data_IF_245549080663
#
_entry.id   IF_245549080663
#
_cell.length_a   1.000
_cell.length_b   1.000
_cell.length_c   1.000
_cell.angle_alpha   90.00
_cell.angle_beta   90.00
_cell.angle_gamma   90.00
#
_symmetry.space_group_name_H-M   'P 1'
#
loop_
_entity.id
_entity.type
_entity.pdbx_description
1 polymer ?
#
# COMPACT_ATOMS: atom_id res chain seq x y z
N UNK A 1 -7.43 7.87 1.19
CA UNK A 1 -8.17 9.01 0.93
C UNK A 1 -8.72 9.20 2.02
N UNK A 2 -8.76 10.49 2.03
CA UNK A 2 -9.91 11.09 3.42
C UNK A 2 -11.11 11.25 3.22
N UNK A 3 -11.89 11.12 4.43
CA UNK A 3 -13.44 11.75 4.17
C UNK A 3 -13.78 12.52 3.70
N UNK A 4 -14.44 13.32 2.57
CA UNK A 4 -15.00 14.55 1.99
C UNK A 4 -15.59 15.29 3.52
N UNK A 5 -16.57 14.16 4.05
CA UNK A 5 -17.44 15.22 4.78
C UNK A 5 -16.31 15.27 6.74
N UNK A 6 -14.89 14.52 6.63
CA UNK A 6 -14.21 15.08 7.86
C UNK A 6 -13.21 16.37 7.04
N UNK A 7 -13.18 16.32 6.36
CA UNK A 7 -12.40 17.65 5.35
C UNK A 7 -13.49 19.13 5.59
N UNK A 8 -14.02 18.60 5.46
CA UNK A 8 -15.76 19.80 5.32
C UNK A 8 -15.74 20.13 7.03
N UNK A 9 -15.50 19.05 8.05
CA UNK A 9 -15.90 19.39 9.06
C UNK A 9 -14.85 19.92 9.63
N UNK A 10 -13.47 20.09 9.47
CA UNK A 10 -12.59 19.45 10.17
C UNK A 10 -10.84 20.21 9.44
N UNK A 11 -11.01 21.26 8.65
CA UNK A 11 -10.21 21.70 7.42
C UNK A 11 -8.93 22.01 8.34
N UNK A 12 -8.87 22.55 9.27
CA UNK A 12 -7.80 23.20 9.86
C UNK A 12 -7.05 21.28 10.39
N UNK A 13 -7.57 20.81 11.07
CA UNK A 13 -6.29 19.83 11.14
C UNK A 13 -6.13 18.77 10.10
N UNK A 14 -6.64 18.69 9.21
CA UNK A 14 -6.33 18.46 7.76
C UNK A 14 -5.04 19.15 7.61
N UNK A 15 -5.22 20.72 7.51
CA UNK A 15 -4.27 21.28 7.15
C UNK A 15 -2.80 21.28 8.28
N UNK A 16 -3.25 21.06 9.60
CA UNK A 16 -2.08 20.70 10.35
C UNK A 16 -1.64 19.33 9.86
N UNK A 17 -2.20 18.10 10.38
CA UNK A 17 -1.76 17.43 9.69
C UNK A 17 -0.64 17.22 8.27
N UNK A 18 -1.15 18.00 6.73
CA UNK A 18 -0.13 18.19 6.27
C UNK A 18 1.00 18.93 6.47
N UNK A 19 1.15 19.92 7.26
CA UNK A 19 2.17 20.90 7.60
C UNK A 19 3.01 19.86 8.69
N UNK A 20 2.81 18.50 9.62
CA UNK A 20 3.42 17.59 10.29
C UNK A 20 4.05 16.89 9.32
N UNK A 21 3.41 16.20 8.33
CA UNK A 21 4.04 15.63 7.30
C UNK A 21 5.41 16.36 6.21
N UNK A 22 5.20 17.79 6.84
CA UNK A 22 6.39 18.68 6.04
C UNK A 22 6.05 18.84 4.30
N UNK A 23 4.91 18.92 3.58
CA UNK A 23 3.98 18.59 2.40
C UNK A 23 3.48 20.03 2.21
N UNK A 24 3.97 21.06 2.61
CA UNK A 24 2.85 22.30 3.01
C UNK A 24 2.65 22.64 1.13
N UNK A 25 3.54 22.61 0.00
CA UNK A 25 2.98 22.36 -0.67
C UNK A 25 1.52 22.24 -1.23
N UNK A 26 1.41 21.12 -0.53
CA UNK A 26 -0.48 20.41 -0.73
C UNK A 26 -1.34 21.23 0.00
N UNK A 27 -1.11 22.43 1.18
CA UNK A 27 -1.99 23.12 1.68
C UNK A 27 -2.94 23.44 0.85
N UNK A 28 -2.87 24.25 -0.91
CA UNK A 28 -3.34 24.97 -1.37
C UNK A 28 -5.21 23.95 -2.05
N UNK A 29 -4.89 22.28 -1.85
CA UNK A 29 -5.64 21.60 -2.14
C UNK A 29 -6.87 21.14 -1.00
N UNK A 30 -6.72 21.87 0.14
CA UNK A 30 -7.54 21.85 1.09
C UNK A 30 -9.10 22.83 0.94
N UNK A 31 -8.34 24.15 0.23
CA UNK A 31 -9.40 24.82 -0.23
C UNK A 31 -10.10 24.47 -1.20
N UNK A 32 -8.93 23.64 -2.32
CA UNK A 32 -10.09 23.33 -3.68
C UNK A 32 -10.78 22.30 -3.77
N UNK A 33 -10.54 21.62 -2.20
CA UNK A 33 -11.47 20.31 -2.28
C UNK A 33 -12.89 20.88 -1.53
N UNK A 34 -12.61 21.68 -1.04
CA UNK A 34 -13.86 22.34 -0.43
C UNK A 34 -14.88 23.01 -1.51
N UNK A 35 -14.32 23.99 -2.39
CA UNK A 35 -14.81 24.58 -3.28
C UNK A 35 -15.74 23.65 -4.55
N UNK A 36 -14.98 22.40 -4.58
CA UNK A 36 -14.92 21.38 -5.48
C UNK A 36 -16.56 20.48 -4.81
N UNK A 37 -16.56 20.21 -3.62
CA UNK A 37 -17.44 19.67 -2.65
C UNK A 37 -18.59 20.65 -2.84
N UNK A 38 -18.31 22.23 -2.57
CA UNK A 38 -19.29 22.92 -2.37
C UNK A 38 -20.69 22.86 -4.08
N UNK A 39 -19.28 23.04 -4.95
CA UNK A 39 -19.99 22.98 -6.44
C UNK A 39 -20.85 21.52 -7.02
N UNK A 40 -19.82 20.50 -6.22
CA UNK A 40 -20.88 19.10 -6.60
C UNK A 40 -21.69 19.18 -5.64
N UNK A 41 -22.35 19.81 -4.49
CA UNK A 41 -23.51 19.59 -3.52
C UNK A 41 -24.60 20.25 -4.61
N UNK A 42 -23.77 21.74 -4.99
CA UNK A 42 -25.12 22.43 -5.36
C UNK A 42 -25.60 22.19 -6.53
N UNK A 43 -24.54 21.70 -7.38
CA UNK A 43 -25.44 20.99 -8.81
C UNK A 43 -25.96 19.66 -8.63
N UNK A 44 -25.54 18.76 -7.73
CA UNK A 44 -26.54 17.68 -7.62
C UNK A 44 -27.73 18.24 -6.33
N UNK A 45 -27.59 19.09 -5.76
CA UNK A 45 -29.01 19.68 -5.35
C UNK A 45 -30.24 20.26 -6.35
N UNK A 46 -29.79 21.59 -7.38
CA UNK A 46 -30.17 22.17 -8.44
C UNK A 46 -31.03 20.76 -9.60
N UNK A 47 -30.31 20.12 -9.55
CA UNK A 47 -30.60 18.83 -10.38
C UNK A 47 -31.56 17.69 -10.12
N UNK A 48 -31.24 17.60 -8.83
CA UNK A 48 -32.84 16.65 -8.37
C UNK A 48 -33.67 18.02 -8.30
N UNK A 49 -33.88 18.99 -7.77
CA UNK A 49 -34.92 19.81 -7.77
C UNK A 49 -35.74 19.98 -9.35
N UNK A 50 -34.58 20.14 -10.34
CA UNK A 50 -35.01 20.07 -11.62
C UNK A 50 -35.74 19.07 -12.24
N UNK A 51 -35.15 17.97 -11.40
CA UNK A 51 -35.82 16.55 -12.10
C UNK A 51 -37.26 16.25 -10.99
N UNK A 52 -37.05 16.97 -10.11
CA UNK A 52 -38.61 16.81 -9.71
C UNK A 52 -39.62 17.64 -9.91
N UNK A 53 -39.66 18.72 -10.05
CA UNK A 53 -40.17 19.73 -11.42
C UNK A 53 -40.97 19.09 -12.35
N UNK A 54 -39.73 18.77 -13.38
CA UNK A 54 -40.41 18.06 -14.35
C UNK A 54 -41.38 17.36 -14.57
N UNK A 55 -41.14 16.11 -13.49
CA UNK A 55 -41.95 15.04 -12.99
C UNK A 55 -43.18 15.79 -12.68
N UNK A 56 -43.36 17.09 -11.68
CA UNK A 56 -44.78 17.57 -11.54
C UNK A 56 -45.16 18.34 -12.79
N UNK A 57 -44.27 19.13 -13.81
CA UNK A 57 -44.92 19.72 -14.90
C UNK A 57 -45.33 18.83 -15.86
N UNK A 58 -44.86 17.73 -16.08
CA UNK A 58 -45.16 16.53 -17.13
C UNK A 58 -46.61 16.46 -16.73
N UNK A 59 -46.93 16.33 -15.30
CA UNK A 59 -48.26 15.56 -15.22
C UNK A 59 -49.30 16.81 -15.28
N UNK A 60 -48.51 18.17 -15.11
CA UNK A 60 -49.58 19.55 -15.48
C UNK A 60 -50.04 19.66 -16.42
N UNK A 61 -49.08 19.19 -17.52
CA UNK A 61 -49.25 19.10 -19.03
C UNK A 61 -50.20 18.11 -19.35
N UNK A 62 -50.06 16.70 -18.96
CA UNK A 62 -51.25 16.00 -19.02
C UNK A 62 -52.38 16.11 -18.94
N UNK A 63 -52.82 16.83 -17.36
CA UNK A 63 -53.77 17.47 -17.29
C UNK A 63 -54.78 18.45 -18.20
N UNK A 64 -53.45 19.41 -18.70
CA UNK A 64 -54.34 20.45 -18.96
C UNK A 64 -54.36 20.10 -20.61
N UNK A 65 -53.82 19.27 -21.20
CA UNK A 65 -53.60 18.60 -22.28
C UNK A 65 -55.47 17.88 -22.53
N UNK A 66 -55.62 17.01 -21.31
CA UNK A 66 -57.04 16.48 -21.36
C UNK A 66 -57.78 18.02 -21.26
N UNK A 67 -57.88 18.98 -20.06
CA UNK A 67 -58.64 19.54 -20.12
C UNK A 67 -58.93 20.37 -21.65
N UNK A 68 -58.18 20.94 -22.48
CA UNK A 68 -58.04 21.67 -23.78
C UNK A 68 -59.14 21.08 -24.76
N UNK A 69 -60.11 19.38 -24.41
CA UNK A 69 -60.63 19.25 -25.28
C UNK A 69 -62.11 19.63 -24.89
N UNK A 70 -62.16 20.52 -24.00
CA UNK A 70 -63.61 21.11 -23.69
C UNK A 70 -63.18 22.26 -23.26
N UNK A 71 -61.90 23.09 -23.25
CA UNK A 71 -61.68 24.64 -23.16
C UNK A 71 -60.22 24.89 -23.74
N UNK A 72 -60.02 25.20 -24.81
CA UNK A 72 -59.65 25.79 -25.97
C UNK A 72 -58.61 26.75 -24.63
N UNK A 73 -58.72 27.25 -24.08
CA UNK A 73 -57.70 28.68 -23.19
C UNK A 73 -56.68 27.54 -22.68
N UNK A 74 -56.95 26.35 -22.51
CA UNK A 74 -56.19 25.62 -21.34
C UNK A 74 -54.36 24.74 -22.33
N UNK A 75 -55.04 24.92 -23.57
CA UNK A 75 -53.76 25.01 -24.76
C UNK A 75 -52.81 26.14 -24.86
N UNK A 76 -52.72 26.93 -24.41
CA UNK A 76 -51.79 27.88 -23.91
C UNK A 76 -51.29 28.02 -23.02
N UNK A 77 -52.01 27.58 -21.75
CA UNK A 77 -51.47 27.31 -20.64
C UNK A 77 -50.28 26.01 -20.62
N UNK A 78 -50.48 25.01 -21.53
CA UNK A 78 -49.99 23.96 -21.68
C UNK A 78 -48.69 24.03 -22.27
N UNK A 79 -48.92 24.71 -23.65
CA UNK A 79 -47.47 25.63 -24.26
C UNK A 79 -46.47 26.28 -23.19
N UNK A 80 -46.97 26.90 -22.21
CA UNK A 80 -46.03 28.03 -21.34
C UNK A 80 -45.40 26.64 -20.70
N UNK A 81 -45.87 25.82 -19.96
CA UNK A 81 -45.62 24.57 -19.17
C UNK A 81 -44.41 24.19 -19.61
N UNK A 82 -44.88 23.73 -21.50
CA UNK A 82 -43.68 22.93 -22.51
C UNK A 82 -43.17 23.79 -22.61
N UNK A 83 -42.86 24.78 -22.40
CA UNK A 83 -41.68 25.65 -22.67
C UNK A 83 -40.93 26.18 -21.11
N UNK A 84 -41.67 26.20 -20.42
CA UNK A 84 -40.81 26.07 -18.95
C UNK A 84 -39.97 24.57 -18.87
N UNK A 85 -41.00 23.62 -19.19
CA UNK A 85 -40.04 22.45 -19.13
C UNK A 85 -39.02 22.16 -20.03
N UNK A 86 -38.88 22.76 -21.51
CA UNK A 86 -38.31 22.73 -21.90
C UNK A 86 -36.34 23.84 -21.68
N UNK A 87 -36.97 24.71 -21.12
CA UNK A 87 -35.55 25.59 -20.69
C UNK A 87 -35.22 25.04 -19.22
N UNK A 88 -35.25 24.12 -18.59
CA UNK A 88 -35.48 23.15 -17.43
C UNK A 88 -34.32 22.35 -17.95
N UNK A 89 -34.73 21.89 -18.64
CA UNK A 89 -34.15 20.87 -19.20
C UNK A 89 -33.17 20.91 -20.31
N UNK A 90 -32.30 21.71 -20.75
CA UNK A 90 -31.52 23.08 -20.76
C UNK A 90 -30.79 22.94 -19.75
N UNK A 91 -31.15 23.21 -18.55
CA UNK A 91 -29.85 23.45 -17.53
C UNK A 91 -29.88 22.16 -17.05
N UNK A 92 -30.74 21.49 -17.01
CA UNK A 92 -30.57 19.88 -16.18
C UNK A 92 -29.28 19.17 -17.21
N UNK A 93 -29.44 19.23 -18.66
CA UNK A 93 -28.69 18.56 -19.09
C UNK A 93 -27.06 19.09 -18.87
N UNK A 94 -26.97 20.55 -18.78
CA UNK A 94 -25.63 21.30 -18.15
C UNK A 94 -25.22 20.95 -16.90
N UNK A 95 -26.02 20.52 -15.78
CA UNK A 95 -25.48 19.75 -14.81
C UNK A 95 -25.34 18.77 -14.75
N UNK A 96 -25.78 17.83 -15.47
CA UNK A 96 -25.79 16.17 -15.99
C UNK A 96 -24.27 15.94 -16.19
N UNK A 97 -23.37 16.96 -17.27
CA UNK A 97 -22.46 17.47 -17.51
C UNK A 97 -21.16 17.55 -16.39
N UNK A 98 -21.35 18.78 -15.36
CA UNK A 98 -20.86 19.28 -14.57
C UNK A 98 -20.48 18.40 -13.26
N UNK A 99 -21.74 17.69 -13.18
CA UNK A 99 -21.59 17.02 -12.03
C UNK A 99 -20.37 15.57 -12.04
N UNK A 100 -20.17 14.57 -12.96
CA UNK A 100 -19.34 14.06 -13.31
C UNK A 100 -17.55 14.50 -13.53
N UNK A 101 -17.68 16.00 -14.08
CA UNK A 101 -16.58 16.58 -13.91
C UNK A 101 -16.02 17.09 -12.48
N UNK A 102 -17.46 17.59 -11.74
CA UNK A 102 -16.51 17.86 -10.40
C UNK A 102 -16.69 16.88 -9.54
N UNK A 103 -16.84 15.64 -9.34
CA UNK A 103 -16.49 14.92 -9.16
C UNK A 103 -15.35 13.92 -9.29
N UNK A 104 -14.51 13.88 -10.48
CA UNK A 104 -13.30 13.55 -11.32
C UNK A 104 -12.72 14.35 -10.47
N UNK A 105 -12.69 15.57 -10.66
CA UNK A 105 -11.80 16.26 -10.11
C UNK A 105 -11.14 16.77 -8.73
N UNK A 106 -12.58 16.77 -8.36
CA UNK A 106 -12.89 16.44 -6.29
C UNK A 106 -11.56 15.08 -5.79
N UNK A 107 -12.17 14.26 -6.78
CA UNK A 107 -11.36 12.63 -6.29
C UNK A 107 -10.10 12.65 -6.99
N UNK A 108 -9.68 13.72 -7.82
CA UNK A 108 -8.05 13.45 -8.10
C UNK A 108 -7.51 14.48 -6.86
N UNK A 109 -8.23 15.28 -6.44
CA UNK A 109 -7.63 15.86 -5.77
C UNK A 109 -7.46 15.33 -3.91
N UNK A 110 -8.54 15.29 -3.82
CA UNK A 110 -8.97 14.20 -3.01
C UNK A 110 -7.62 13.24 -2.90
N UNK A 111 -7.43 12.35 -3.84
CA UNK A 111 -6.06 11.13 -4.00
C UNK A 111 -4.76 11.75 -3.63
N UNK A 112 -4.37 12.84 -3.11
CA UNK A 112 -3.02 13.53 -3.20
C UNK A 112 -2.86 13.95 -1.73
N UNK A 113 -4.35 14.51 -1.21
CA UNK A 113 -4.14 14.66 0.27
C UNK A 113 -3.91 13.33 1.21
N UNK A 114 -2.74 13.67 2.35
CA UNK A 114 -2.25 12.58 2.87
C UNK A 114 -3.20 12.09 3.62
N UNK A 115 -3.27 10.73 4.20
CA UNK A 115 -3.92 10.24 5.43
C UNK A 115 -3.45 10.80 6.57
N UNK A 116 -4.24 10.82 7.71
CA UNK A 116 -3.91 11.35 9.28
C UNK A 116 -3.09 10.20 9.43
N UNK A 117 -2.04 10.96 10.28
CA UNK A 117 -1.11 10.46 11.15
C UNK A 117 -1.78 9.85 12.60
N UNK A 118 -1.07 8.89 13.08
CA UNK A 118 -1.59 8.51 14.42
C UNK A 118 -1.09 9.70 15.88
N UNK A 119 -1.49 10.02 16.58
CA UNK A 119 -1.12 11.05 17.54
C UNK A 119 0.52 10.53 17.68
N UNK A 120 0.89 8.98 17.97
CA UNK A 120 2.16 8.60 18.48
C UNK A 120 3.20 8.85 17.46
N UNK A 121 2.54 9.10 16.55
CA UNK A 121 3.44 9.26 15.15
C UNK A 121 4.80 10.21 15.26
N UNK A 122 6.03 10.06 15.32
CA UNK A 122 7.30 11.11 16.06
C UNK A 122 6.93 12.05 14.87
N UNK A 123 7.71 12.98 15.17
CA UNK A 123 7.42 14.47 14.00
C UNK A 123 9.10 14.81 13.66
N UNK A 124 8.83 14.66 12.21
CA UNK A 124 10.27 14.95 11.75
C UNK A 124 10.27 15.10 10.61
N UNK A 125 10.85 16.06 9.68
CA UNK A 125 10.78 15.76 8.51
C UNK A 125 11.58 15.12 7.01
N UNK A 126 12.04 14.21 7.42
CA UNK A 126 12.60 12.83 6.98
C UNK A 126 13.14 11.40 7.63
N UNK A 127 14.08 10.31 7.21
CA UNK A 127 13.93 9.25 7.61
C UNK A 127 15.27 9.69 8.79
N UNK A 128 15.81 10.47 8.34
CA UNK A 128 17.15 10.64 9.85
C UNK A 128 16.50 11.20 11.09
N UNK A 129 15.23 11.29 11.17
CA UNK A 129 14.29 11.69 12.03
C UNK A 129 13.60 10.54 12.87
N UNK A 130 13.58 9.42 12.13
CA UNK A 130 12.97 8.29 12.67
C UNK A 130 14.11 7.58 14.11
N UNK A 131 12.39 7.28 14.93
CA UNK A 131 13.05 6.54 16.38
C UNK A 131 13.07 5.40 16.76
N UNK A 132 14.27 5.12 17.16
CA UNK A 132 14.87 3.85 17.51
C UNK A 132 13.96 3.48 18.78
N UNK A 133 13.28 2.58 18.63
CA UNK A 133 12.21 1.72 19.97
C UNK A 133 12.85 0.74 20.74
N UNK A 134 13.27 -0.19 20.41
CA UNK A 134 14.00 -1.43 21.15
C UNK A 134 14.72 -2.01 19.90
N UNK A 135 15.56 -2.49 21.09
CA UNK A 135 16.81 -3.55 20.08
C UNK A 135 16.34 -4.91 20.75
N UNK A 136 16.72 -6.25 19.77
CA UNK A 136 16.33 -7.37 19.96
C UNK A 136 17.89 -8.71 19.21
N UNK A 137 18.16 -8.98 20.54
CA UNK A 137 19.75 -9.67 20.29
C UNK A 137 20.22 -8.73 20.10
N UNK A 138 22.17 -9.37 20.33
CA UNK A 138 22.84 -8.58 20.94
C UNK A 138 23.81 -8.22 19.06
N UNK A 139 24.10 -7.19 18.82
CA UNK A 139 24.80 -7.02 18.04
C UNK A 139 26.30 -7.04 18.09
N UNK A 140 26.63 -8.02 17.55
CA UNK A 140 27.99 -8.55 17.66
C UNK A 140 29.23 -7.98 16.45
N UNK A 141 30.22 -7.90 16.46
CA UNK A 141 31.27 -7.46 15.44
C UNK A 141 32.48 -8.45 15.62
N UNK A 142 32.78 -9.91 14.89
CA UNK A 142 33.98 -10.49 14.57
C UNK A 142 35.22 -9.79 14.38
N UNK A 143 36.18 -10.71 14.83
CA UNK A 143 37.54 -10.52 14.84
C UNK A 143 38.16 -10.31 13.73
N UNK A 144 37.63 -10.56 12.57
CA UNK A 144 38.19 -10.71 11.56
C UNK A 144 37.28 -9.65 10.04
N UNK A 145 38.01 -9.31 9.47
CA UNK A 145 37.37 -8.60 8.06
C UNK A 145 36.23 -9.11 7.19
N UNK A 146 34.96 -8.78 7.20
CA UNK A 146 33.61 -9.19 6.44
C UNK A 146 33.81 -8.72 5.26
N UNK A 147 33.88 -9.82 4.12
CA UNK A 147 33.92 -9.18 3.04
C UNK A 147 32.38 -8.62 2.81
N UNK A 148 32.55 -8.31 1.57
CA UNK A 148 30.69 -7.34 0.76
C UNK A 148 30.10 -8.87 0.97
N UNK A 149 28.90 -8.66 0.72
CA UNK A 149 27.83 -9.44 0.57
C UNK A 149 28.09 -10.17 -0.55
N UNK A 150 27.91 -10.05 -1.63
CA UNK A 150 28.63 -10.55 -2.82
C UNK A 150 29.72 -11.26 -3.20
N UNK A 151 30.61 -10.66 -2.80
CA UNK A 151 32.19 -11.23 -2.42
C UNK A 151 31.91 -12.75 -2.01
N UNK A 152 31.08 -13.13 -0.64
CA UNK A 152 30.61 -13.93 -0.27
C UNK A 152 29.90 -14.80 -1.13
N UNK A 153 28.87 -14.86 -1.61
CA UNK A 153 28.28 -15.05 -2.59
C UNK A 153 29.24 -16.08 -3.62
N UNK A 154 29.78 -14.84 -4.23
CA UNK A 154 30.51 -15.33 -5.36
C UNK A 154 31.69 -16.55 -4.73
N UNK A 155 32.42 -16.59 -3.61
CA UNK A 155 32.88 -17.78 -2.92
C UNK A 155 32.24 -18.87 -2.63
N UNK A 156 31.14 -19.14 -2.94
CA UNK A 156 29.89 -20.24 -2.87
C UNK A 156 29.60 -20.60 -4.72
N UNK A 157 30.38 -19.62 -5.46
CA UNK A 157 30.28 -19.63 -6.66
C UNK A 157 28.16 -19.69 -7.01
N UNK A 158 27.89 -19.01 -5.72
CA UNK A 158 26.98 -18.67 -5.10
C UNK A 158 25.66 -17.29 -6.58
N UNK A 159 26.75 -16.37 -7.12
CA UNK A 159 25.86 -15.55 -7.70
C UNK A 159 26.48 -15.16 -8.60
N UNK A 160 25.71 -14.58 -9.96
CA UNK A 160 26.70 -13.91 -11.62
C UNK A 160 25.73 -12.90 -11.71
N UNK A 161 26.30 -11.92 -11.59
CA UNK A 161 26.12 -10.61 -11.38
C UNK A 161 26.05 -10.34 -13.18
N UNK A 162 27.25 -10.88 -13.62
CA UNK A 162 27.85 -10.40 -15.06
C UNK A 162 26.46 -11.24 -16.13
N UNK A 163 26.31 -12.35 -15.83
CA UNK A 163 25.01 -13.07 -16.75
C UNK A 163 23.79 -12.17 -16.55
N UNK A 164 23.48 -11.56 -15.54
CA UNK A 164 22.20 -10.77 -15.55
C UNK A 164 22.53 -9.52 -16.38
N UNK A 165 23.40 -8.91 -15.75
CA UNK A 165 24.03 -7.80 -16.43
C UNK A 165 23.85 -7.77 -18.07
N UNK A 166 24.19 -8.92 -18.98
CA UNK A 166 24.18 -9.12 -20.31
C UNK A 166 22.40 -9.57 -20.40
N UNK A 167 21.42 -9.94 -19.99
CA UNK A 167 20.40 -10.49 -20.01
C UNK A 167 19.74 -9.54 -20.13
N UNK A 168 19.40 -8.84 -18.45
CA UNK A 168 18.52 -7.88 -18.44
C UNK A 168 19.02 -6.63 -17.81
N UNK A 169 20.39 -6.22 -17.59
CA UNK A 169 21.05 -4.79 -17.57
C UNK A 169 21.71 -5.16 -15.31
N UNK A 170 21.30 -3.99 -15.15
CA UNK A 170 22.27 -3.97 -13.80
C UNK A 170 20.80 -4.14 -12.62
N UNK A 171 20.83 -4.30 -11.39
CA UNK A 171 19.49 -4.36 -10.66
C UNK A 171 19.11 -5.43 -10.56
N UNK A 172 19.50 -6.91 -11.05
CA UNK A 172 18.85 -8.07 -11.33
C UNK A 172 20.37 -9.18 -11.33
N UNK A 173 20.02 -9.95 -10.93
CA UNK A 173 20.72 -10.96 -10.35
C UNK A 173 20.43 -12.53 -10.70
N UNK A 174 21.53 -13.71 -11.26
CA UNK A 174 21.15 -15.48 -10.78
C UNK A 174 22.03 -15.57 -9.59
N UNK A 175 21.06 -16.16 -8.97
CA UNK A 175 21.51 -17.35 -7.87
C UNK A 175 21.87 -18.27 -8.01
N UNK A 176 22.98 -19.32 -7.16
CA UNK A 176 23.19 -20.48 -8.20
C UNK A 176 23.52 -21.42 -6.93
N UNK A 177 23.41 -22.69 -6.82
CA UNK A 177 23.96 -23.19 -5.89
C UNK A 177 23.12 -23.49 -4.61
N UNK A 178 23.94 -23.32 -3.55
CA UNK A 178 23.66 -23.55 -2.01
C UNK A 178 23.13 -21.85 -1.66
N UNK A 179 23.60 -20.77 -2.22
CA UNK A 179 22.70 -19.29 -1.82
C UNK A 179 21.43 -19.62 -2.82
N UNK A 180 21.47 -20.17 -3.70
CA UNK A 180 20.27 -19.62 -4.28
C UNK A 180 19.12 -20.89 -3.85
N UNK A 181 19.46 -21.82 -3.09
CA UNK A 181 18.53 -23.09 -2.02
C UNK A 181 18.68 -22.26 -0.60
N UNK A 182 19.21 -21.69 -0.14
CA UNK A 182 19.01 -20.84 0.88
C UNK A 182 18.18 -19.73 0.63
N UNK A 183 18.14 -19.01 -0.51
CA UNK A 183 17.11 -18.00 -1.21
C UNK A 183 16.03 -19.12 -0.65
N UNK A 184 15.79 -19.75 -1.52
CA UNK A 184 14.44 -20.60 -1.33
C UNK A 184 14.14 -21.10 0.19
N UNK A 185 14.76 -21.80 0.87
CA UNK A 185 14.75 -22.30 2.04
C UNK A 185 14.24 -21.04 3.02
N UNK A 186 14.58 -19.85 3.08
CA UNK A 186 14.28 -18.42 3.93
C UNK A 186 12.63 -18.39 3.44
N UNK A 187 12.04 -18.04 2.36
CA UNK A 187 11.09 -18.31 1.69
C UNK A 187 10.10 -18.85 2.57
N UNK A 188 9.98 -20.43 2.22
CA UNK A 188 9.47 -21.88 2.44
C UNK A 188 9.72 -21.93 3.99
N UNK A 189 10.25 -21.45 4.98
CA UNK A 189 10.28 -20.82 6.25
C UNK A 189 9.48 -19.94 6.85
N UNK A 190 9.32 -18.81 6.10
CA UNK A 190 8.27 -17.98 6.47
C UNK A 190 7.43 -17.89 5.60
N UNK A 191 6.85 -18.43 4.78
CA UNK A 191 5.66 -18.95 4.66
C UNK A 191 5.68 -19.65 6.12
N UNK A 192 5.61 -21.46 6.11
CA UNK A 192 5.50 -22.00 7.17
C UNK A 192 5.38 -21.33 8.86
N UNK A 193 6.34 -20.46 9.43
CA UNK A 193 6.19 -19.55 10.07
C UNK A 193 5.13 -18.72 10.11
N UNK A 194 4.17 -18.19 9.35
CA UNK A 194 3.41 -17.58 9.12
C UNK A 194 1.90 -18.35 9.19
N UNK A 195 1.82 -19.48 8.37
CA UNK A 195 1.07 -20.07 8.67
C UNK A 195 0.62 -20.97 10.57
N UNK A 196 1.87 -21.17 10.53
CA UNK A 196 1.98 -21.41 12.39
C UNK A 196 0.94 -20.32 13.17
N UNK A 197 1.24 -19.23 12.92
CA UNK A 197 0.48 -18.27 13.06
C UNK A 197 -0.70 -18.06 13.24
N UNK A 198 -1.07 -18.78 12.19
CA UNK A 198 -2.92 -19.14 12.11
C UNK A 198 -2.94 -18.12 10.43
N UNK A 199 -2.01 -17.42 9.57
CA UNK A 199 -2.26 -16.34 8.31
C UNK A 199 -2.63 -18.05 7.23
N UNK A 200 -3.74 -17.44 6.67
CA UNK A 200 -3.57 -18.59 5.46
C UNK A 200 -2.56 -18.13 4.74
N UNK A 201 -2.35 -18.97 3.70
CA UNK A 201 -1.53 -18.46 2.61
C UNK A 201 -1.75 -18.46 1.29
N UNK A 202 -1.14 -17.29 0.53
CA UNK A 202 -1.54 -16.94 -0.92
C UNK A 202 -0.47 -17.29 -1.92
N UNK A 203 -0.72 -17.09 -2.96
CA UNK A 203 -0.15 -17.61 -4.14
C UNK A 203 -0.83 -16.05 -4.97
N UNK A 204 -0.68 -14.55 -4.88
CA UNK A 204 -1.74 -14.09 -5.74
C UNK A 204 -1.41 -13.62 -7.35
N UNK A 205 -1.83 -13.22 -7.69
CA UNK A 205 -1.95 -12.59 -9.51
C UNK A 205 -0.85 -11.64 -9.29
N UNK A 206 0.20 -11.80 -10.33
CA UNK A 206 1.51 -10.54 -10.38
C UNK A 206 1.27 -9.86 -10.90
N UNK A 207 0.34 -9.34 -11.72
CA UNK A 207 -0.37 -8.41 -12.70
C UNK A 207 -1.64 -8.00 -12.21
N UNK A 208 -1.76 -6.46 -12.22
CA UNK A 208 -3.31 -6.46 -11.16
C UNK A 208 -3.57 -5.00 -12.35
N UNK A 209 -4.86 -4.57 -12.52
CA UNK A 209 -5.65 -3.24 -13.30
C UNK A 209 -5.22 -1.80 -12.17
N UNK A 210 -5.14 -1.06 -13.40
CA UNK A 210 -4.82 0.31 -12.58
C UNK A 210 -5.66 0.84 -12.12
N UNK A 211 -6.69 0.41 -11.75
CA UNK A 211 -7.65 0.99 -10.66
C UNK A 211 -7.37 0.16 -9.50
N UNK A 212 -6.81 -0.58 -9.44
CA UNK A 212 -6.66 -1.39 -8.43
C UNK A 212 -4.91 -0.83 -7.86
N UNK A 213 -4.02 -0.74 -8.68
CA UNK A 213 -2.70 -0.02 -8.26
C UNK A 213 -3.45 1.37 -7.62
N UNK A 214 -4.11 1.91 -8.20
CA UNK A 214 -4.82 4.03 -7.54
C UNK A 214 -5.39 3.65 -6.22
N UNK A 215 -5.63 2.04 -6.17
CA UNK A 215 -6.47 2.05 -4.62
C UNK A 215 -5.32 1.20 -3.46
N UNK A 216 -3.88 0.99 -4.01
CA UNK A 216 -3.33 0.33 -2.96
C UNK A 216 -1.94 1.21 -2.35
N UNK A 217 -1.56 2.59 -3.47
CA UNK A 217 -0.89 3.45 -3.55
C UNK A 217 -0.98 5.09 -3.93
N UNK A 218 0.00 5.58 -3.56
CA UNK A 218 -0.09 7.29 -4.17
C UNK A 218 0.33 7.04 -5.78
N UNK A 219 -0.21 8.15 -6.62
CA UNK A 219 0.13 8.50 -7.86
C UNK A 219 1.45 8.67 -8.04
N UNK A 220 2.43 9.32 -6.92
CA UNK A 220 3.29 9.30 -7.13
C UNK A 220 4.79 7.90 -7.01
N UNK A 221 4.37 7.36 -5.96
CA UNK A 221 4.80 6.09 -5.73
C UNK A 221 4.63 5.04 -7.04
N UNK A 222 3.26 4.59 -7.77
CA UNK A 222 2.78 4.05 -8.48
C UNK A 222 3.95 4.12 -10.11
N UNK A 223 4.12 5.61 -10.39
CA UNK A 223 5.03 6.56 -11.21
C UNK A 223 6.48 5.97 -10.71
N UNK A 224 6.77 6.47 -9.86
CA UNK A 224 8.30 5.63 -9.17
C UNK A 224 8.64 4.50 -9.28
N UNK A 225 7.50 3.70 -9.04
CA UNK A 225 7.87 1.97 -8.20
C UNK A 225 7.11 1.25 -9.63
N UNK A 226 6.45 1.00 -10.19
CA UNK A 226 5.49 0.34 -11.19
C UNK A 226 5.93 0.40 -12.47
N UNK A 227 6.16 -1.20 -13.15
CA UNK A 227 6.09 -1.76 -14.71
C UNK A 227 4.85 -1.20 -15.15
N UNK A 228 4.57 -1.38 -16.23
CA UNK A 228 3.12 -1.33 -16.96
C UNK A 228 3.18 -2.17 -18.18
N UNK A 229 2.72 -2.97 -18.41
CA UNK A 229 2.54 -3.62 -19.83
C UNK A 229 2.12 -2.62 -20.67
N UNK A 230 2.49 -2.70 -21.92
CA UNK A 230 2.61 -1.57 -23.08
C UNK A 230 1.54 -2.42 -23.64
N UNK A 231 0.30 -1.63 -24.16
CA UNK A 231 -0.64 -1.99 -24.83
C UNK A 231 -1.69 -2.68 -24.24
N UNK A 232 -1.51 -2.40 -23.07
CA UNK A 232 -2.58 -3.18 -21.73
C UNK A 232 -3.14 -2.53 -20.75
N UNK A 233 -3.90 -2.76 -19.75
CA UNK A 233 -4.47 -2.00 -18.28
C UNK A 233 -3.78 -3.27 -17.16
N UNK A 234 -2.45 -3.39 -17.52
CA UNK A 234 -2.06 -4.19 -16.52
C UNK A 234 -0.61 -4.05 -15.57
N UNK A 235 -0.18 -3.83 -14.46
CA UNK A 235 0.86 -3.49 -14.40
C UNK A 235 1.46 -4.63 -12.97
N UNK A 236 3.29 -4.90 -13.01
CA UNK A 236 3.57 -5.56 -12.26
C UNK A 236 3.84 -5.34 -10.89
N UNK A 237 3.41 -5.90 -10.32
CA UNK A 237 3.50 -6.14 -8.91
C UNK A 237 4.36 -5.24 -7.92
N UNK A 238 4.64 -4.65 -6.90
CA UNK A 238 5.83 -4.40 -6.34
C UNK A 238 5.58 -4.96 -5.07
N UNK A 239 4.57 -5.74 -4.62
CA UNK A 239 4.49 -6.18 -3.37
C UNK A 239 3.14 -7.26 -3.53
N UNK A 240 2.96 -8.17 -3.27
CA UNK A 240 1.96 -9.24 -2.99
C UNK A 240 0.92 -8.33 -2.76
N UNK A 241 1.14 -7.41 -1.20
CA UNK A 241 -0.25 -6.66 -0.45
C UNK A 241 -1.12 -6.29 -1.73
N UNK A 242 -0.59 -5.59 -2.90
CA UNK A 242 -1.17 -4.79 -4.18
C UNK A 242 -2.13 -5.77 -4.63
N UNK A 243 -2.10 -7.34 -4.89
CA UNK A 243 -2.84 -8.00 -5.51
C UNK A 243 -3.68 -8.56 -4.06
N UNK A 244 -3.52 -8.63 -3.09
CA UNK A 244 -4.55 -9.04 -2.12
C UNK A 244 -4.94 -8.07 -1.57
N UNK A 245 -5.05 -6.93 -1.33
CA UNK A 245 -5.91 -5.78 -1.05
C UNK A 245 -6.80 -5.47 -2.29
N UNK A 246 -6.23 -5.60 -3.32
CA UNK A 246 -6.65 -5.34 -4.32
C UNK A 246 -7.88 -6.62 -4.62
N UNK A 247 -8.16 -7.75 -4.30
CA UNK A 247 -8.75 -8.37 -4.44
C UNK A 247 -10.30 -8.49 -3.63
N UNK A 248 -10.13 -7.42 -2.92
CA UNK A 248 -11.49 -6.63 -2.13
C UNK A 248 -12.12 -5.26 -2.99
N UNK A 249 -11.72 -5.43 -3.78
CA UNK A 249 -12.37 -4.33 -4.64
C UNK A 249 -13.46 -4.46 -4.68
N UNK A 250 -14.44 -3.18 -4.38
CA UNK A 250 -16.02 -3.18 -4.55
C UNK A 250 -16.79 -4.51 -3.20
N UNK A 251 -16.03 -4.74 -2.80
CA UNK A 251 -17.05 -6.36 -1.84
C UNK A 251 -17.55 -5.66 -0.39
N UNK A 252 -18.12 -5.96 -0.07
CA UNK A 252 -19.02 -6.26 1.23
C UNK A 252 -18.78 -6.82 2.33
N UNK A 253 -17.50 -7.21 2.75
CA UNK A 253 -17.30 -8.22 4.02
C UNK A 253 -18.22 -8.16 4.97
N UNK A 254 -18.81 -9.45 5.60
CA UNK A 254 -19.45 -9.70 6.61
C UNK A 254 -18.58 -9.41 7.99
N UNK A 255 -18.83 -8.98 9.03
CA UNK A 255 -18.15 -8.37 9.96
C UNK A 255 -17.56 -9.94 10.80
N UNK A 256 -18.36 -10.88 10.81
CA UNK A 256 -17.94 -12.09 11.68
C UNK A 256 -16.68 -12.60 10.46
N UNK A 257 -16.42 -12.33 9.38
CA UNK A 257 -15.09 -13.00 8.81
C UNK A 257 -14.12 -12.00 9.27
N UNK A 258 -14.04 -10.97 9.79
CA UNK A 258 -12.78 -10.43 10.50
C UNK A 258 -12.62 -10.71 11.62
N UNK A 259 -10.72 -10.69 12.16
CA UNK A 259 -10.01 -9.93 10.73
C UNK A 259 -9.31 -11.40 9.92
N UNK A 260 -9.59 -11.02 9.03
CA UNK A 260 -9.00 -11.87 7.86
C UNK A 260 -7.35 -11.59 7.67
N UNK A 261 -6.19 -12.48 7.94
CA UNK A 261 -4.96 -12.54 7.60
C UNK A 261 -4.76 -13.41 6.52
N UNK A 262 -4.17 -13.00 6.15
CA UNK A 262 -3.12 -13.33 4.76
C UNK A 262 -1.70 -13.23 4.83
N UNK A 263 -0.92 -14.52 4.74
CA UNK A 263 0.64 -14.80 4.05
C UNK A 263 0.81 -15.06 2.97
N UNK A 264 1.31 -14.33 2.13
CA UNK A 264 1.30 -14.39 0.49
C UNK A 264 2.60 -14.15 -0.07
N UNK A 265 3.45 -15.14 -0.44
CA UNK A 265 4.18 -14.80 -1.75
C UNK A 265 4.26 -14.29 -3.19
N UNK A 266 5.24 -13.92 -3.34
CA UNK A 266 5.35 -13.31 -5.03
C UNK A 266 6.82 -12.60 -5.02
N UNK A 267 7.11 -12.81 -6.37
CA UNK A 267 8.25 -11.91 -7.25
C UNK A 267 7.05 -10.63 -6.86
N UNK A 268 8.36 -9.68 -6.98
CA UNK A 268 8.32 -8.00 -6.81
C UNK A 268 9.10 -7.18 -7.75
N UNK A 269 8.33 -6.28 -8.70
CA UNK A 269 9.09 -5.50 -9.71
C UNK A 269 8.76 -4.39 -9.10
N UNK A 270 10.14 -3.51 -9.03
CA UNK A 270 10.12 -2.25 -8.72
C UNK A 270 11.29 -1.56 -9.42
N UNK A 271 10.63 -0.38 -10.29
CA UNK A 271 11.69 0.67 -11.12
C UNK A 271 12.95 1.41 -10.80
N UNK A 272 13.72 1.53 -9.21
CA UNK A 272 13.49 1.88 -7.86
C UNK A 272 14.46 3.16 -8.47
N UNK A 273 13.36 4.18 -9.10
CA UNK A 273 13.98 5.56 -9.55
C UNK A 273 14.39 6.32 -8.25
N UNK A 274 15.56 7.29 -9.21
CA UNK A 274 15.80 7.54 -7.99
C UNK A 274 16.35 7.80 -6.38
N UNK A 275 17.02 5.83 -6.65
CA UNK A 275 17.79 5.34 -5.52
C UNK A 275 19.14 5.39 -5.97
N UNK A 276 20.45 6.33 -5.35
CA UNK A 276 21.23 6.25 -5.22
C UNK A 276 22.08 5.85 -4.33
N UNK A 277 23.20 5.35 -4.60
CA UNK A 277 24.28 5.00 -3.38
C UNK A 277 24.95 4.01 -3.30
N UNK A 278 26.45 4.20 -2.77
CA UNK A 278 27.57 3.10 -3.06
C UNK A 278 26.90 1.64 -2.19
N UNK A 279 25.97 1.50 -1.58
CA UNK A 279 25.88 0.07 -1.35
C UNK A 279 24.99 -0.60 -2.22
N UNK A 280 24.74 -0.18 -3.31
CA UNK A 280 24.37 -0.78 -4.13
C UNK A 280 24.46 -1.94 -5.33
N UNK A 281 26.29 -2.14 -4.93
CA UNK A 281 26.86 -3.35 -5.06
C UNK A 281 26.04 -4.48 -5.14
N UNK A 282 25.41 -5.27 -6.34
CA UNK A 282 24.85 -6.11 -6.63
C UNK A 282 22.96 -6.53 -6.21
N UNK A 283 23.29 -7.24 -4.52
CA UNK A 283 21.59 -7.35 -4.17
C UNK A 283 20.83 -6.77 -3.39
N UNK A 284 21.53 -5.26 -2.95
CA UNK A 284 20.59 -4.63 -1.78
C UNK A 284 19.30 -4.08 -2.34
N UNK A 285 19.43 -2.88 -3.43
CA UNK A 285 18.24 -2.43 -4.24
C UNK A 285 18.05 -2.95 -6.10
N UNK A 286 17.40 -4.18 -6.14
CA UNK A 286 17.12 -4.69 -7.00
C UNK A 286 15.81 -4.50 -7.70
N UNK A 287 15.92 -4.51 -9.44
CA UNK A 287 14.20 -4.67 -9.91
C UNK A 287 13.39 -5.59 -9.91
N UNK A 288 13.86 -6.65 -8.99
CA UNK A 288 13.05 -8.16 -9.23
C UNK A 288 13.45 -8.80 -8.30
N UNK A 289 12.80 -9.03 -7.70
CA UNK A 289 12.79 -10.04 -6.51
C UNK A 289 11.68 -10.98 -5.09
N UNK A 290 12.11 -11.39 -4.69
CA UNK A 290 10.79 -12.25 -3.98
C UNK A 290 10.77 -11.79 -2.96
N UNK A 291 9.31 -11.93 -2.48
CA UNK A 291 9.11 -11.75 -0.90
C UNK A 291 7.75 -12.54 -0.36
N UNK A 292 7.46 -12.87 0.92
CA UNK A 292 6.80 -13.11 1.58
C UNK A 292 6.51 -12.30 2.97
N UNK A 293 5.34 -11.96 2.67
CA UNK A 293 4.40 -10.57 3.12
C UNK A 293 3.24 -11.23 3.68
N UNK A 294 2.92 -10.19 4.61
CA UNK A 294 1.29 -10.84 5.81
C UNK A 294 0.43 -9.19 5.32
N UNK A 295 -0.69 -9.58 5.26
CA UNK A 295 -1.50 -8.27 4.95
C UNK A 295 -2.82 -9.19 6.15
N UNK A 296 -3.59 -7.63 6.38
CA UNK A 296 -4.72 -8.05 7.34
C UNK A 296 -5.98 -7.11 6.86
N UNK A 297 -6.68 -7.24 6.71
CA UNK A 297 -7.95 -6.38 7.02
C UNK A 297 -8.81 -7.16 8.27
N UNK A 298 -9.05 -5.56 8.66
CA UNK A 298 -9.62 -5.66 10.32
C UNK A 298 -10.91 -4.58 10.61
N UNK A 299 -11.61 -4.90 11.76
CA UNK A 299 -12.03 -3.95 12.30
C UNK A 299 -11.36 -2.86 12.59
N UNK A 300 -11.82 -1.08 12.47
CA UNK A 300 -10.80 -0.12 12.48
C UNK A 300 -10.36 -0.18 14.20
N UNK A 301 -10.86 -0.41 15.25
CA UNK A 301 -10.57 -0.10 16.55
C UNK A 301 -9.54 -1.08 16.73
N UNK A 302 -9.29 -1.80 15.93
CA UNK A 302 -8.46 -3.44 16.00
C UNK A 302 -7.18 -3.14 15.13
N UNK A 303 -7.00 -2.22 14.72
CA UNK A 303 -5.94 -1.85 13.55
C UNK A 303 -4.71 -1.46 14.37
N UNK A 304 -4.56 -0.81 15.66
CA UNK A 304 -3.58 -0.94 16.32
C UNK A 304 -2.52 -2.24 17.18
N UNK A 305 -3.63 -2.88 17.13
CA UNK A 305 -3.44 -4.18 18.16
C UNK A 305 -2.45 -5.21 16.89
N UNK A 306 -3.29 -5.14 15.60
CA UNK A 306 -2.72 -5.70 14.31
C UNK A 306 -1.36 -5.01 14.17
N UNK A 307 -1.42 -3.86 14.02
CA UNK A 307 0.29 -3.56 13.97
C UNK A 307 1.22 -3.83 14.82
N UNK A 308 0.89 -3.81 16.22
CA UNK A 308 1.78 -4.27 17.11
C UNK A 308 1.82 -6.26 16.58
N UNK A 309 1.02 -6.50 16.72
CA UNK A 309 1.67 -8.24 16.32
C UNK A 309 2.02 -8.59 15.04
N UNK A 310 1.83 -7.55 14.34
CA UNK A 310 2.31 -7.78 12.83
C UNK A 310 4.17 -7.53 12.82
N UNK A 311 4.49 -6.59 13.19
CA UNK A 311 6.20 -5.95 13.27
C UNK A 311 6.34 -7.06 14.56
N UNK A 312 5.97 -7.15 15.27
CA UNK A 312 6.72 -8.34 16.25
C UNK A 312 7.23 -9.77 15.59
N UNK A 313 5.97 -10.49 14.87
CA UNK A 313 6.38 -11.45 14.13
C UNK A 313 7.49 -11.15 12.82
N UNK A 314 7.68 -10.37 12.76
CA UNK A 314 8.99 -9.94 11.92
C UNK A 314 9.90 -10.01 13.13
N UNK A 315 10.45 -9.20 13.57
CA UNK A 315 11.30 -9.87 14.65
C UNK A 315 10.99 -11.17 14.96
N UNK A 316 10.56 -11.65 15.72
CA UNK A 316 10.62 -13.27 15.75
C UNK A 316 10.85 -14.17 14.96
N UNK A 317 10.61 -13.48 13.36
CA UNK A 317 10.83 -14.60 12.24
C UNK A 317 12.72 -14.34 12.33
N UNK A 318 12.67 -13.10 12.32
CA UNK A 318 14.55 -12.40 12.46
C UNK A 318 15.34 -13.26 13.48
N UNK A 319 15.07 -12.98 14.48
CA UNK A 319 15.37 -13.72 16.19
C UNK A 319 15.66 -14.87 15.71
N UNK A 320 14.57 -15.62 15.27
CA UNK A 320 14.43 -17.44 14.90
C UNK A 320 15.83 -17.39 13.82
N UNK A 321 16.42 -16.68 13.24
CA UNK A 321 17.40 -16.93 12.29
C UNK A 321 18.68 -16.37 13.10
N UNK A 322 18.96 -16.21 14.31
CA UNK A 322 19.97 -15.39 15.32
C UNK A 322 20.54 -14.34 14.48
N UNK A 323 19.44 -13.39 13.58
CA UNK A 323 19.88 -12.28 13.00
C UNK A 323 19.57 -10.95 13.95
N UNK A 324 19.95 -10.43 14.91
CA UNK A 324 19.97 -8.79 15.94
C UNK A 324 19.07 -8.21 14.65
N UNK A 325 18.19 -7.69 15.45
CA UNK A 325 17.57 -6.42 14.94
C UNK A 325 16.94 -5.35 15.85
N UNK A 326 16.74 -4.17 15.18
CA UNK A 326 15.76 -2.66 16.17
C UNK A 326 14.61 -2.73 14.93
N UNK A 327 14.12 -2.41 15.85
CA UNK A 327 12.40 -1.62 15.56
C UNK A 327 12.77 0.01 15.44
N UNK A 328 12.43 0.37 14.33
CA UNK A 328 12.41 2.23 14.05
C UNK A 328 11.27 2.54 13.39
N UNK A 329 10.66 3.48 14.64
CA UNK A 329 9.42 4.34 14.32
C UNK A 329 9.41 5.14 13.14
N UNK A 330 8.73 5.52 12.13
CA UNK A 330 8.69 6.44 10.92
C UNK A 330 8.38 7.34 11.46
N UNK A 331 9.23 8.54 11.30
CA UNK A 331 8.67 10.32 11.17
C UNK A 331 7.78 10.36 10.75
N UNK A 332 6.46 11.40 10.92
CA UNK A 332 5.63 11.92 9.82
C UNK A 332 6.03 12.49 8.76
N UNK A 333 7.07 12.86 8.01
CA UNK A 333 8.02 13.24 6.91
C UNK A 333 8.41 12.04 6.51
N UNK A 334 8.42 11.08 6.78
CA UNK A 334 9.07 9.36 6.06
C UNK A 334 7.54 8.80 5.92
N UNK A 335 6.32 9.17 6.29
CA UNK A 335 5.62 8.14 6.25
C UNK A 335 4.82 8.20 4.88
N UNK A 336 4.64 7.72 3.57
CA UNK A 336 3.89 7.52 2.68
C UNK A 336 2.44 8.20 3.12
N UNK A 337 2.05 8.74 1.81
CA UNK A 337 0.73 9.48 2.02
C UNK A 337 -0.26 8.57 2.70
N UNK A 338 -0.64 7.68 2.31
CA UNK A 338 -1.58 6.47 2.81
C UNK A 338 -1.08 5.83 3.93
N UNK A 339 -0.49 5.73 4.77
CA UNK A 339 -0.16 5.30 6.24
C UNK A 339 -0.23 6.27 7.41
N UNK A 340 -1.29 5.68 8.27
CA UNK A 340 -1.46 6.69 9.20
C UNK A 340 -0.07 6.26 10.20
N UNK A 341 0.59 5.01 10.61
CA UNK A 341 1.54 4.76 11.44
C UNK A 341 2.36 3.61 10.71
N UNK A 342 3.99 3.80 10.74
CA UNK A 342 4.90 2.37 9.82
C UNK A 342 6.28 2.67 11.25
N UNK A 343 6.14 1.16 11.17
CA UNK A 343 8.05 1.03 11.58
C UNK A 343 8.54 0.74 10.83
N UNK A 344 9.78 0.16 10.82
CA UNK A 344 10.70 -0.44 10.24
C UNK A 344 11.57 -1.71 11.03
N UNK A 345 11.46 -2.97 10.67
CA UNK A 345 12.76 -3.89 11.10
C UNK A 345 13.83 -3.38 10.56
N UNK A 346 14.77 -3.26 11.32
CA UNK A 346 16.00 -3.21 10.49
C UNK A 346 17.48 -4.10 11.32
N UNK A 347 17.77 -5.06 10.15
CA UNK A 347 19.01 -5.87 10.80
C UNK A 347 20.05 -5.41 10.66
N UNK A 348 20.85 -6.05 11.55
CA UNK A 348 22.22 -5.61 12.03
C UNK A 348 23.19 -5.72 10.91
N UNK A 349 24.46 -5.26 10.54
CA UNK A 349 25.63 -5.59 9.87
C UNK A 349 27.03 -5.04 10.61
N UNK A 350 27.26 -6.54 10.98
CA UNK A 350 28.62 -6.26 11.53
C UNK A 350 29.74 -5.45 10.59
N UNK A 351 29.59 -5.52 9.37
CA UNK A 351 30.22 -5.18 8.32
C UNK A 351 30.42 -3.58 8.33
N UNK A 352 29.33 -3.40 8.43
CA UNK A 352 28.93 -1.59 8.70
C UNK A 352 29.18 -0.99 9.44
N UNK A 353 29.02 -2.16 11.25
CA UNK A 353 28.20 -1.72 12.33
C UNK A 353 27.24 -0.77 12.28
N UNK A 354 26.31 -0.57 11.39
CA UNK A 354 24.69 -0.58 11.48
C UNK A 354 23.57 -0.81 10.82
N UNK A 355 23.12 -0.80 11.64
CA UNK A 355 20.88 -1.31 11.38
C UNK A 355 20.91 -0.81 9.74
N UNK A 356 20.37 -1.58 9.24
CA UNK A 356 19.41 -1.21 7.85
C UNK A 356 17.96 -1.62 7.28
N UNK A 357 17.11 -1.40 6.94
CA UNK A 357 16.35 -1.89 6.61
C UNK A 357 15.82 -3.21 6.11
N UNK A 358 15.25 -4.12 6.37
CA UNK A 358 14.88 -5.49 6.55
C UNK A 358 13.47 -5.51 5.73
N UNK A 359 12.59 -5.18 7.24
CA UNK A 359 11.10 -4.92 6.78
C UNK A 359 10.44 -3.85 6.88
N UNK A 360 9.52 -3.16 6.66
CA UNK A 360 8.06 -2.48 6.72
C UNK A 360 6.72 -2.31 7.33
N UNK A 361 6.56 -2.21 8.31
CA UNK A 361 4.89 -2.72 9.01
C UNK A 361 4.28 -1.25 8.85
N UNK A 362 3.45 -1.13 8.20
CA UNK A 362 1.86 -0.38 8.06
C UNK A 362 0.92 -0.51 8.48
N UNK A 363 0.37 0.29 8.82
CA UNK A 363 -0.82 0.72 9.66
C UNK A 363 -2.05 1.60 8.26
N UNK A 364 -2.41 1.28 7.60
CA UNK A 364 -3.32 2.39 6.44
C UNK A 364 -4.59 3.04 6.57
N UNK A 365 -5.35 2.83 8.07
CA UNK A 365 -6.59 2.60 8.54
C UNK A 365 -7.39 2.52 7.39
N UNK A 366 -8.38 3.26 6.64
CA UNK A 366 -9.12 3.33 6.07
C UNK A 366 -8.83 3.53 4.50
N UNK A 367 -7.51 4.22 4.03
CA UNK A 367 -7.24 4.92 3.38
C UNK A 367 -7.65 3.68 1.85
N UNK A 368 -6.75 2.51 1.72
CA UNK A 368 -7.17 1.87 0.93
C UNK A 368 -8.61 1.43 0.47
N UNK A 369 -9.33 1.30 1.99
CA UNK A 369 -10.49 0.55 1.84
C UNK A 369 -11.67 1.72 1.34
N UNK A 370 -11.39 3.23 1.43
CA UNK A 370 -11.95 4.19 0.80
C UNK A 370 -11.83 4.19 -0.50
N UNK A 371 -10.35 4.22 -1.16
CA UNK A 371 -10.13 3.65 -3.00
C UNK A 371 -10.87 2.75 -3.54
N UNK A 372 -10.73 1.64 -2.67
CA UNK A 372 -11.07 0.08 -3.04
C UNK A 372 -12.65 -0.07 -2.55
N UNK A 373 -13.76 0.71 -2.11
CA UNK A 373 -14.90 0.69 -1.83
C UNK A 373 -14.71 -0.69 -0.47
N UNK A 374 -14.26 -1.14 -0.10
CA UNK A 374 -13.86 -2.13 0.31
C UNK A 374 -14.84 -1.80 2.31
N UNK A 375 -15.80 -2.60 2.02
CA UNK A 375 -16.78 -2.33 3.10
C UNK A 375 -16.99 -2.98 4.13
N UNK A 376 -17.59 -3.18 5.21
CA UNK A 376 -17.97 -4.13 6.48
C UNK A 376 -19.46 -4.35 6.88
N UNK A 377 -20.17 -5.11 6.59
CA UNK A 377 -21.23 -5.16 7.68
C UNK A 377 -20.97 -5.99 8.46
N UNK A 378 -21.37 -4.69 9.34
CA UNK A 378 -21.64 -4.60 10.82
C UNK A 378 -22.78 -5.75 11.17
N UNK A 379 -22.76 -6.06 12.19
CA UNK A 379 -23.90 -6.96 12.70
C UNK A 379 -25.15 -6.03 13.21
N UNK A 380 -25.48 -5.24 13.70
CA UNK A 380 -26.27 -3.92 13.25
C UNK A 380 -26.70 -3.30 12.10
N UNK A 381 -26.44 -4.21 10.71
CA UNK A 381 -26.09 -3.89 9.50
C UNK A 381 -26.03 -2.94 9.00
N UNK A 382 -25.07 -1.88 9.78
CA UNK A 382 -24.78 -0.63 9.03
C UNK A 382 -23.25 -0.99 7.93
N UNK A 383 -23.15 -0.24 7.33
CA UNK A 383 -22.24 -0.60 6.65
C UNK A 383 -20.72 0.47 7.05
N UNK A 384 -19.50 0.14 7.55
CA UNK A 384 -18.43 1.01 7.73
C UNK A 384 -17.45 -0.06 6.84
N UNK A 385 -15.96 1.32 6.75
CA UNK A 385 -14.43 1.08 6.34
C UNK A 385 -13.96 -0.01 7.00
N UNK A 386 -13.35 -0.96 5.99
CA UNK A 386 -12.59 -1.94 6.88
C UNK A 386 -10.85 -0.90 6.90
N UNK A 387 -10.02 -1.47 8.08
CA UNK A 387 -8.91 -0.79 7.97
C UNK A 387 -8.15 -2.14 7.23
N UNK A 388 -6.68 -1.81 6.85
CA UNK A 388 -5.76 -2.38 5.84
C UNK A 388 -4.60 -2.35 7.09
N UNK A 389 -4.08 -3.54 6.60
CA UNK A 389 -2.12 -3.52 7.20
C UNK A 389 -1.12 -4.15 6.60
N UNK A 390 -0.21 -4.20 6.19
CA UNK A 390 0.77 -5.07 5.67
C UNK A 390 1.87 -5.17 6.56
N UNK A 391 2.69 -5.83 6.28
CA UNK A 391 4.34 -5.97 6.90
C UNK A 391 5.19 -7.47 6.43
N UNK A 392 5.87 -6.78 5.70
CA UNK A 392 7.03 -7.84 5.15
C UNK A 392 7.21 -8.73 6.27
N UNK A 393 7.38 -10.06 5.68
CA UNK A 393 7.94 -11.46 6.83
C UNK A 393 9.31 -11.62 5.96
N UNK A 394 9.20 -11.61 5.32
CA UNK A 394 11.15 -11.73 5.02
C UNK A 394 11.09 -10.91 3.21
N UNK A 395 12.29 -10.57 2.80
CA UNK A 395 12.64 -10.64 1.42
C UNK A 395 14.22 -10.82 1.24
N UNK A 396 14.05 -12.09 1.12
CA UNK A 396 15.68 -12.87 0.78
C UNK A 396 16.67 -11.59 0.65
N UNK A 397 16.87 -10.91 -0.60
CA UNK A 397 17.71 -10.37 -0.93
C UNK A 397 18.48 -9.13 0.40
N UNK A 398 18.12 -8.13 1.20
CA UNK A 398 18.32 -7.50 2.09
C UNK A 398 18.42 -8.53 3.27
N UNK A 399 17.98 -9.49 3.17
CA UNK A 399 17.84 -10.92 4.06
C UNK A 399 18.78 -11.69 4.26
N UNK A 400 19.82 -12.03 2.83
CA UNK A 400 20.83 -12.66 3.03
C UNK A 400 21.72 -11.63 3.24
N UNK A 401 21.77 -10.32 3.09
CA UNK A 401 23.42 -9.46 3.17
C UNK A 401 23.10 -10.33 5.13
N UNK A 402 21.89 -9.55 5.74
CA UNK A 402 22.27 -9.69 7.10
C UNK A 402 22.63 -11.03 7.27
N UNK A 403 22.14 -12.01 6.74
CA UNK A 403 21.99 -13.54 7.05
C UNK A 403 23.65 -13.89 6.94
N UNK A 404 24.50 -13.49 5.90
CA UNK A 404 25.43 -14.17 5.77
C UNK A 404 26.45 -12.95 6.58
N UNK A 405 25.98 -12.07 6.63
CA UNK A 405 27.54 -11.20 7.39
C UNK A 405 27.45 -11.64 9.09
N UNK A 406 26.18 -12.39 9.82
CA UNK A 406 26.30 -12.68 10.74
C UNK A 406 26.16 -13.82 11.15
N UNK A 407 26.35 -14.50 9.92
CA UNK A 407 26.87 -16.41 10.21
C UNK A 407 28.19 -16.71 9.94
N UNK A 408 28.73 -15.43 8.89
CA UNK A 408 30.18 -16.06 8.70
C UNK A 408 31.23 -16.30 9.59
N UNK A 409 32.23 -17.26 9.17
CA UNK A 409 33.02 -17.71 9.97
C UNK A 409 34.20 -17.06 9.47
N UNK A 410 35.37 -17.12 10.21
CA UNK A 410 37.28 -16.83 9.60
C UNK A 410 37.61 -17.32 8.32
N UNK A 411 36.86 -18.70 8.02
CA UNK A 411 37.63 -19.70 7.25
C UNK A 411 36.54 -19.23 6.00
N UNK A 412 35.31 -19.04 6.32
CA UNK A 412 34.40 -18.26 5.45
C UNK A 412 33.11 -19.34 4.90
N UNK A 413 32.92 -20.38 6.17
CA UNK A 413 31.85 -21.08 6.12
C UNK A 413 31.07 -20.19 6.26
N UNK A 414 29.40 -21.10 6.58
CA UNK A 414 28.40 -20.01 6.61
C UNK A 414 27.45 -20.78 7.79
N UNK A 415 27.29 -20.60 9.11
CA UNK A 415 26.23 -21.18 9.52
C UNK A 415 24.58 -21.20 9.19
N UNK A 416 24.44 -22.33 9.22
CA UNK A 416 22.73 -22.72 8.95
C UNK A 416 21.94 -22.65 10.26
N UNK A 417 21.33 -22.23 10.71
CA UNK A 417 20.35 -22.03 12.11
C UNK A 417 19.42 -23.20 11.84
N UNK A 418 19.25 -24.00 13.39
CA UNK A 418 18.26 -24.94 13.07
C UNK A 418 17.14 -24.96 12.56
N UNK A 419 16.46 -23.79 12.44
CA UNK A 419 15.07 -23.84 11.80
C UNK A 419 14.82 -23.75 10.21
N UNK A 420 15.69 -23.39 9.91
CA UNK A 420 16.99 -23.57 8.30
C UNK A 420 17.15 -25.30 7.98
N UNK A 421 17.39 -25.67 9.10
CA UNK A 421 18.20 -26.95 8.61
C UNK A 421 17.28 -28.10 7.51
N UNK A 422 16.03 -27.78 8.03
CA UNK A 422 15.04 -29.13 7.21
C UNK A 422 14.83 -28.63 6.26
N UNK A 423 14.93 -27.42 5.57
CA UNK A 423 14.85 -26.80 4.12
C UNK A 423 16.13 -26.93 3.56
N UNK A 424 17.02 -26.95 4.07
CA UNK A 424 18.82 -27.04 3.54
C UNK A 424 19.14 -28.21 3.19
N UNK A 425 18.00 -29.62 3.76
CA UNK A 425 18.34 -30.90 3.35
C UNK A 425 19.22 -31.57 4.27
N UNK A 426 18.90 -30.95 6.15
CA UNK A 426 19.89 -31.20 7.06
C UNK A 426 21.01 -30.69 7.23
N UNK A 427 21.52 -29.67 6.13
CA UNK A 427 23.00 -28.98 6.40
C UNK A 427 22.68 -28.19 7.34
N UNK A 428 23.76 -28.36 8.26
CA UNK A 428 24.00 -27.14 9.52
C UNK A 428 25.31 -25.74 9.07
N UNK A 429 25.79 -26.29 7.99
CA UNK A 429 26.80 -25.29 7.47
C UNK A 429 26.63 -25.05 6.16
N UNK A 430 27.56 -23.97 5.29
CA UNK A 430 27.70 -24.08 3.79
C UNK A 430 29.27 -23.80 3.83
N UNK A 431 30.04 -24.92 2.94
CA UNK A 431 31.08 -24.66 2.97
C UNK A 431 31.92 -23.76 1.77
N UNK A 432 32.97 -23.14 1.62
CA UNK A 432 33.17 -22.24 0.82
C UNK A 432 33.65 -23.39 -0.61
N UNK A 433 32.94 -23.06 -2.01
CA UNK A 433 33.78 -23.97 -2.81
C UNK A 433 35.10 -23.58 -3.71
#
# INVERSE_FOLDING_TARGET
MLDIRFIRENPELVRENIRKKFQDKKLPLVDEVLELDEKLRAAKTEANELRANRNALSKKIGMLMGQAKKDPSKLEEAEDVKAEVAREAARLAELEKLEPEYEAELTKRMMVIPQMIDPSVPIGPDDSCNVEVQRFGEATVPDFEIPYPTEIMESFNGVDLDAARRVSGNGFYYLRGDIARLHSAVLAYARDFMIDKGFVYYIPPYMIHGDVVQGVMSQTDMDAMMYKIEGEDLYLIGTSEHSMIGSFIDRIVPEKELPITYTSYSPCFRKEKGAHGIEERGVYRIHQFEKQEMSVVCKPEESMDWYEKMWRYSVEMFRSLEIPVRQLECCSGDLADLKVKSCDIEAWSPRQQKYFEVCSCSNLGDAQARRLKIRVRGEDGKLYLAHTLNNTVVAPPRMLIAFLENHLHADGSVDIPEVLRPYMGGKDHLEKK
#
